data_IF_615596929960
#
_entry.id   IF_615596929960
#
_cell.length_a   1.000
_cell.length_b   1.000
_cell.length_c   1.000
_cell.angle_alpha   90.00
_cell.angle_beta   90.00
_cell.angle_gamma   90.00
#
_symmetry.space_group_name_H-M   'P 1'
#
loop_
_entity.id
_entity.type
_entity.pdbx_description
1 polymer ?
#
# COMPACT_ATOMS: atom_id res chain seq x y z
N UNK A 1 16.81 -9.38 -5.76
CA UNK A 1 15.97 -8.39 -6.89
C UNK A 1 15.03 -7.24 -6.86
N UNK A 2 15.55 -6.20 -7.23
CA UNK A 2 14.78 -4.81 -7.16
C UNK A 2 13.92 -4.14 -8.26
N UNK A 3 12.57 -3.53 -8.27
CA UNK A 3 11.92 -3.43 -8.97
C UNK A 3 10.88 -4.25 -9.88
N UNK A 4 10.56 -5.24 -8.96
CA UNK A 4 9.94 -5.79 -9.57
C UNK A 4 8.21 -6.23 -10.10
N UNK A 5 8.23 -6.05 -11.13
CA UNK A 5 6.49 -5.45 -11.16
C UNK A 5 5.61 -6.85 -10.93
N UNK A 6 4.49 -6.38 -9.95
CA UNK A 6 3.79 -7.13 -9.01
C UNK A 6 2.27 -7.10 -9.69
N UNK A 7 2.00 -6.14 -10.59
CA UNK A 7 0.80 -5.34 -11.16
C UNK A 7 0.84 -4.58 -12.81
N UNK A 8 0.30 -4.64 -13.21
CA UNK A 8 -0.23 -3.91 -14.25
C UNK A 8 -0.26 -2.23 -13.64
N UNK A 9 0.63 -1.05 -14.47
CA UNK A 9 0.53 0.29 -14.16
C UNK A 9 -0.42 0.88 -13.88
N UNK A 10 -1.36 1.75 -13.09
CA UNK A 10 -2.16 2.26 -12.23
C UNK A 10 -2.74 3.25 -13.33
N UNK A 11 -2.43 3.39 -15.05
CA UNK A 11 -2.60 4.61 -15.33
C UNK A 11 -3.41 5.28 -16.35
N UNK A 12 -3.52 6.21 -16.67
CA UNK A 12 -5.10 6.65 -17.30
C UNK A 12 -6.17 6.16 -17.09
N UNK A 13 -6.50 5.15 -17.70
CA UNK A 13 -7.92 4.11 -17.17
C UNK A 13 -8.20 3.66 -16.13
N UNK A 14 -6.92 3.14 -15.63
CA UNK A 14 -6.48 2.12 -14.54
C UNK A 14 -6.23 2.53 -13.47
N UNK A 15 -6.16 4.29 -13.57
CA UNK A 15 -6.08 5.26 -12.36
C UNK A 15 -7.88 5.22 -11.33
N UNK A 16 -7.39 5.20 -10.41
CA UNK A 16 -8.65 5.12 -9.02
C UNK A 16 -9.31 3.96 -9.58
N UNK A 17 -8.98 2.25 -10.40
CA UNK A 17 -9.57 1.04 -10.30
C UNK A 17 -8.43 0.51 -9.54
N UNK A 18 -9.18 -1.00 -9.16
CA UNK A 18 -8.50 -2.42 -8.38
C UNK A 18 -7.29 -2.83 -9.20
N UNK A 19 -6.29 -2.64 -8.57
CA UNK A 19 -5.39 -3.56 -9.71
C UNK A 19 -5.22 -4.23 -10.68
N UNK A 20 -4.53 -4.65 -11.53
CA UNK A 20 -4.87 -6.10 -12.21
C UNK A 20 -3.12 -6.59 -12.71
N UNK A 21 -3.07 -7.70 -12.45
CA UNK A 21 -2.06 -8.40 -13.09
C UNK A 21 -0.96 -7.96 -13.38
N UNK A 22 0.02 -7.96 -13.51
CA UNK A 22 1.47 -7.68 -13.86
C UNK A 22 1.58 -7.97 -15.49
N UNK A 23 1.53 -7.16 -17.01
CA UNK A 23 1.67 -7.49 -18.00
C UNK A 23 2.86 -8.76 -18.58
N UNK A 24 2.44 -9.69 -19.22
CA UNK A 24 3.74 -10.21 -19.86
C UNK A 24 4.40 -9.46 -20.30
N UNK A 25 6.51 -9.19 -20.27
CA UNK A 25 6.74 -8.28 -20.90
C UNK A 25 8.14 -8.94 -21.96
N UNK A 26 8.31 -8.13 -22.74
CA UNK A 26 9.19 -8.78 -23.87
C UNK A 26 10.36 -7.97 -23.94
N UNK A 27 11.90 -7.83 -23.84
CA UNK A 27 12.27 -9.62 -24.17
C UNK A 27 11.70 -10.53 -23.61
N UNK A 28 11.49 -12.00 -22.85
CA UNK A 28 10.90 -12.77 -21.79
C UNK A 28 12.12 -11.92 -20.08
N UNK A 29 13.16 -11.89 -20.33
CA UNK A 29 13.96 -11.66 -19.13
C UNK A 29 13.46 -10.24 -18.56
N UNK A 30 13.29 -10.09 -17.58
CA UNK A 30 13.52 -8.79 -17.00
C UNK A 30 14.40 -8.01 -16.08
N UNK A 31 14.79 -6.97 -16.40
CA UNK A 31 15.97 -6.89 -15.47
C UNK A 31 15.50 -5.98 -14.38
N UNK A 32 15.60 -6.79 -13.08
CA UNK A 32 15.20 -6.50 -11.47
C UNK A 32 16.81 -6.02 -11.05
N UNK A 33 17.54 -4.99 -12.12
CA UNK A 33 18.48 -4.88 -11.35
C UNK A 33 18.76 -3.43 -10.82
N UNK A 34 17.69 -2.17 -10.50
CA UNK A 34 17.21 -1.07 -10.11
C UNK A 34 16.23 -1.35 -9.53
N UNK A 35 16.23 -0.02 -8.48
CA UNK A 35 14.78 -0.25 -8.05
C UNK A 35 13.85 0.11 -9.12
N UNK A 36 12.65 -0.03 -8.70
CA UNK A 36 10.80 0.37 -9.55
C UNK A 36 11.16 1.74 -8.81
N UNK A 37 9.90 2.50 -9.55
CA UNK A 37 9.54 3.93 -8.71
C UNK A 37 8.81 4.00 -7.60
N UNK A 38 8.50 5.17 -6.87
CA UNK A 38 7.70 5.42 -5.44
C UNK A 38 6.42 5.98 -6.00
N UNK A 39 5.88 5.38 -5.45
CA UNK A 39 4.53 6.30 -5.06
C UNK A 39 4.42 7.35 -5.25
N UNK A 40 3.35 8.36 -6.38
CA UNK A 40 3.59 9.63 -6.08
C UNK A 40 2.84 9.87 -4.71
N UNK A 41 3.60 10.97 -4.18
CA UNK A 41 3.46 11.54 -2.77
C UNK A 41 4.00 12.82 -2.52
N UNK A 42 4.05 13.15 -1.69
CA UNK A 42 4.61 14.59 -1.37
C UNK A 42 6.02 14.84 -1.41
N UNK A 43 6.35 15.62 -1.93
CA UNK A 43 7.69 16.13 -2.59
C UNK A 43 8.72 16.98 -0.80
N UNK A 44 8.37 17.23 0.12
CA UNK A 44 8.49 16.91 0.94
C UNK A 44 10.31 16.59 1.19
N UNK A 45 10.82 18.29 1.91
CA UNK A 45 12.53 17.51 2.38
C UNK A 45 12.80 15.86 3.15
N UNK A 46 11.97 16.27 3.71
CA UNK A 46 12.01 14.42 4.35
C UNK A 46 12.11 13.42 3.54
N UNK A 47 10.74 13.47 2.98
CA UNK A 47 10.87 12.11 1.45
C UNK A 47 11.62 12.24 0.55
N UNK A 48 11.98 13.40 0.15
CA UNK A 48 13.19 13.52 -0.87
C UNK A 48 14.66 13.27 -0.17
N UNK A 49 15.10 13.19 0.80
CA UNK A 49 16.16 12.85 1.36
C UNK A 49 16.44 11.75 1.98
N UNK A 50 15.09 10.81 2.28
CA UNK A 50 15.19 9.71 2.52
C UNK A 50 15.32 8.83 1.01
N UNK A 51 15.18 8.94 0.17
CA UNK A 51 14.67 8.17 -1.29
C UNK A 51 16.75 8.94 -1.23
N UNK A 52 17.32 9.72 -1.52
CA UNK A 52 18.53 9.86 -2.19
C UNK A 52 19.82 9.42 -0.69
N UNK A 53 18.98 9.21 0.12
CA UNK A 53 20.13 8.47 1.44
C UNK A 53 19.81 7.02 0.78
N UNK A 54 18.46 6.08 0.48
CA UNK A 54 18.41 4.63 0.00
C UNK A 54 18.65 4.48 -1.48
N UNK A 55 19.25 5.38 -2.23
CA UNK A 55 19.53 5.19 -3.34
C UNK A 55 20.78 6.15 -3.62
N UNK A 56 21.89 6.15 -3.01
CA UNK A 56 22.85 6.93 -3.44
C UNK A 56 23.42 7.09 -4.85
N UNK A 57 23.63 8.63 -5.07
CA UNK A 57 24.34 8.87 -6.68
C UNK A 57 23.03 9.03 -7.84
N UNK A 58 21.43 9.14 -7.58
CA UNK A 58 20.51 9.99 -7.74
C UNK A 58 20.72 10.95 -7.54
N UNK A 59 20.65 11.40 -9.06
CA UNK A 59 20.91 13.07 -9.21
C UNK A 59 18.97 13.84 -8.82
N UNK A 60 18.02 13.32 -9.07
CA UNK A 60 17.14 14.02 -8.87
C UNK A 60 16.01 13.18 -8.20
N UNK A 61 15.78 12.87 -6.86
CA UNK A 61 15.01 11.78 -6.26
C UNK A 61 13.38 12.30 -6.31
N UNK A 62 13.26 13.15 -7.21
CA UNK A 62 12.02 13.67 -7.22
C UNK A 62 11.17 12.92 -8.87
N UNK A 63 11.78 12.71 -9.38
CA UNK A 63 12.40 11.97 -10.50
C UNK A 63 11.75 10.69 -10.38
N UNK A 64 11.69 9.67 -9.09
CA UNK A 64 11.16 8.90 -9.24
C UNK A 64 10.28 8.65 -8.92
N UNK A 65 9.33 9.54 -8.45
CA UNK A 65 7.59 9.60 -8.31
C UNK A 65 6.91 9.44 -9.35
N UNK A 66 6.16 8.24 -9.36
CA UNK A 66 5.29 7.94 -10.61
C UNK A 66 4.03 7.85 -10.11
N UNK A 67 2.86 6.90 -11.01
CA UNK A 67 1.63 6.63 -11.10
C UNK A 67 2.32 5.05 -11.03
N UNK A 68 2.88 4.91 -12.29
CA UNK A 68 3.51 3.74 -12.45
C UNK A 68 4.73 3.10 -11.54
N UNK A 69 4.09 2.63 -10.05
CA UNK A 69 4.65 2.46 -8.97
C UNK A 69 4.39 1.12 -8.11
N UNK A 70 3.89 0.26 -8.74
CA UNK A 70 3.26 -0.97 -8.56
C UNK A 70 4.26 -2.09 -8.31
N UNK A 71 5.51 -2.33 -7.58
CA UNK A 71 6.83 -2.85 -7.67
C UNK A 71 6.90 -3.32 -6.23
N UNK A 72 7.49 -4.69 -6.65
CA UNK A 72 7.96 -5.34 -5.14
C UNK A 72 10.33 -5.14 -4.98
N UNK A 73 10.38 -5.28 -4.00
CA UNK A 73 11.72 -5.78 -3.78
C UNK A 73 11.96 -7.35 -3.00
N UNK A 74 12.75 -8.11 -3.68
CA UNK A 74 12.99 -9.37 -3.04
C UNK A 74 14.54 -9.45 -2.45
N UNK A 75 14.67 -9.57 -1.12
CA UNK A 75 16.57 -9.84 -0.89
C UNK A 75 15.94 -11.48 0.24
N UNK A 76 16.96 -11.92 -0.73
CA UNK A 76 16.92 -13.85 -0.28
C UNK A 76 17.98 -14.02 0.47
N UNK A 77 18.94 -14.53 1.12
CA UNK A 77 20.12 -14.87 2.15
C UNK A 77 21.26 -15.73 0.88
N UNK A 78 20.87 -16.11 0.14
CA UNK A 78 21.49 -17.36 -0.83
C UNK A 78 20.85 -18.57 -1.03
N UNK A 79 21.65 -19.67 -1.34
CA UNK A 79 21.17 -20.72 -1.64
C UNK A 79 20.80 -21.13 0.04
N UNK A 80 19.64 -21.82 0.57
CA UNK A 80 19.69 -22.87 1.76
C UNK A 80 20.28 -23.88 1.78
N UNK A 81 20.73 -23.91 3.13
CA UNK A 81 21.32 -25.46 3.51
C UNK A 81 20.65 -26.46 3.21
N UNK A 82 19.62 -26.62 3.45
CA UNK A 82 19.15 -27.81 3.37
C UNK A 82 18.42 -27.34 2.30
N UNK A 83 17.81 -28.47 1.38
CA UNK A 83 16.36 -28.38 0.41
C UNK A 83 15.19 -27.72 0.74
N UNK A 84 15.14 -27.04 2.24
CA UNK A 84 14.12 -26.11 2.82
C UNK A 84 14.00 -25.24 1.95
N UNK A 85 12.52 -24.40 2.03
CA UNK A 85 12.52 -22.97 1.42
C UNK A 85 12.34 -22.04 2.54
N UNK A 86 12.53 -20.88 2.70
CA UNK A 86 13.40 -20.07 3.24
C UNK A 86 11.32 -19.46 3.97
N UNK A 87 11.53 -19.24 5.31
CA UNK A 87 10.32 -18.50 5.59
C UNK A 87 10.39 -17.09 5.06
N UNK A 88 9.10 -16.73 4.76
CA UNK A 88 8.53 -15.26 3.90
C UNK A 88 8.41 -13.97 4.67
N UNK A 89 9.07 -12.87 5.11
CA UNK A 89 8.08 -11.59 5.34
C UNK A 89 7.95 -10.78 4.26
N UNK A 90 6.69 -10.10 4.24
CA UNK A 90 6.57 -9.50 3.47
C UNK A 90 6.60 -7.86 4.24
N UNK A 91 7.05 -6.93 4.13
CA UNK A 91 7.11 -5.46 4.58
C UNK A 91 5.87 -4.61 4.20
N UNK A 92 4.83 -3.94 4.53
CA UNK A 92 3.96 -3.19 4.05
C UNK A 92 5.15 -1.31 4.48
N UNK A 93 5.50 -0.99 3.39
CA UNK A 93 5.15 0.24 4.44
C UNK A 93 4.47 1.04 4.68
N UNK A 94 4.56 2.60 5.88
CA UNK A 94 3.42 3.07 6.08
C UNK A 94 3.91 4.26 7.10
N UNK A 95 3.51 6.11 6.60
CA UNK A 95 3.38 6.61 7.88
C UNK A 95 1.54 6.86 7.89
N UNK A 96 0.92 7.32 7.02
CA UNK A 96 -0.29 8.01 6.88
C UNK A 96 -1.19 7.53 5.36
N UNK A 97 -0.62 6.62 5.16
CA UNK A 97 -1.62 6.68 3.55
C UNK A 97 -1.32 7.00 2.56
N UNK A 98 -0.56 8.17 2.89
CA UNK A 98 -0.61 9.28 2.10
C UNK A 98 0.87 9.47 1.52
N UNK A 99 2.08 8.83 2.58
CA UNK A 99 3.65 8.84 2.30
C UNK A 99 3.83 7.34 2.93
N UNK A 100 5.13 7.31 2.22
CA UNK A 100 5.78 5.57 2.28
C UNK A 100 6.44 4.84 0.95
N UNK A 101 7.67 4.18 1.74
CA UNK A 101 8.11 3.37 0.46
C UNK A 101 8.64 1.52 1.16
N UNK A 102 8.57 1.10 -0.20
CA UNK A 102 9.27 0.20 0.23
C UNK A 102 11.00 0.25 0.38
N UNK A 103 11.16 1.51 -0.19
CA UNK A 103 12.81 1.38 0.19
C UNK A 103 13.45 1.49 1.63
N UNK A 104 12.25 1.43 2.29
CA UNK A 104 12.53 2.33 4.15
C UNK A 104 12.91 0.51 4.91
N UNK A 105 12.54 -0.36 3.83
CA UNK A 105 12.96 -1.91 4.98
C UNK A 105 14.15 -2.13 5.06
N UNK A 106 14.78 -2.47 6.02
CA UNK A 106 15.61 -3.15 6.59
C UNK A 106 16.10 -4.77 6.00
N UNK A 107 15.40 -4.97 4.60
CA UNK A 107 15.22 -6.19 4.15
C UNK A 107 16.69 -6.86 4.11
N UNK A 108 18.05 -6.40 3.78
CA UNK A 108 19.30 -6.46 4.06
C UNK A 108 19.65 -7.48 5.21
N UNK A 109 19.21 -6.66 6.48
CA UNK A 109 19.42 -7.08 7.44
C UNK A 109 18.99 -8.39 8.09
N UNK A 110 17.74 -8.30 8.29
CA UNK A 110 16.44 -9.05 7.95
C UNK A 110 16.74 -10.54 7.38
N UNK A 111 17.12 -10.38 6.26
CA UNK A 111 17.74 -11.82 5.51
C UNK A 111 18.96 -12.31 5.92
N UNK A 112 19.73 -12.05 6.80
CA UNK A 112 20.62 -12.57 7.65
C UNK A 112 20.00 -13.50 8.43
N UNK A 113 18.98 -13.27 8.73
CA UNK A 113 18.11 -14.19 9.70
C UNK A 113 17.45 -15.41 9.17
N UNK A 114 17.93 -15.78 7.63
CA UNK A 114 17.44 -16.68 7.19
C UNK A 114 16.17 -16.64 6.50
N UNK A 115 15.98 -15.39 6.17
CA UNK A 115 14.33 -15.27 6.07
C UNK A 115 14.49 -14.31 4.22
N UNK A 116 13.73 -14.92 3.18
CA UNK A 116 13.21 -14.19 2.42
C UNK A 116 12.35 -12.47 2.67
N UNK A 117 12.83 -11.67 2.08
CA UNK A 117 12.50 -10.55 2.93
C UNK A 117 11.95 -9.64 1.45
N UNK A 118 10.48 -9.67 1.35
CA UNK A 118 10.01 -9.17 -0.17
C UNK A 118 9.26 -7.54 0.47
N UNK A 119 9.25 -6.55 0.11
CA UNK A 119 8.66 -5.37 0.25
C UNK A 119 7.78 -4.62 -0.59
N UNK A 120 6.80 -4.14 -0.68
CA UNK A 120 6.03 -3.95 -1.49
C UNK A 120 5.62 -2.38 -1.60
N UNK A 121 5.68 -1.80 -2.92
CA UNK A 121 5.26 -0.38 -2.84
C UNK A 121 3.23 -0.65 -3.52
N UNK A 122 2.34 0.59 -2.71
CA UNK A 122 1.46 0.42 -3.04
C UNK A 122 0.46 2.22 -3.05
N UNK A 123 -0.51 2.00 -3.79
CA UNK A 123 -0.84 3.61 -4.59
C UNK A 123 -1.33 4.05 -2.74
N UNK A 124 -0.71 5.17 -2.78
CA UNK A 124 -0.88 6.43 -1.57
C UNK A 124 -2.04 7.81 -1.68
N UNK A 125 -2.68 8.09 -0.61
CA UNK A 125 -3.24 9.70 -0.97
C UNK A 125 -4.44 9.38 -1.75
N UNK A 126 -4.53 10.19 -2.71
CA UNK A 126 -6.27 9.81 -3.87
C UNK A 126 -5.87 8.90 -4.63
N UNK A 127 -4.67 8.27 -5.37
CA UNK A 127 -4.33 7.60 -5.97
C UNK A 127 -4.69 6.26 -4.96
N UNK A 128 -4.87 5.69 -4.30
CA UNK A 128 -4.81 4.77 -3.62
C UNK A 128 -6.41 4.78 -2.62
N UNK A 129 -7.10 5.57 -2.39
CA UNK A 129 -8.05 5.79 -1.22
C UNK A 129 -9.04 6.98 -1.60
N UNK A 130 -9.37 7.16 -3.38
CA UNK A 130 -10.51 8.13 -3.44
C UNK A 130 -11.51 7.13 -3.51
N UNK A 131 -12.46 7.69 -2.94
CA UNK A 131 -13.93 6.60 -2.63
C UNK A 131 -15.38 7.89 -3.56
N UNK A 132 -15.83 6.88 -4.66
CA UNK A 132 -16.98 8.09 -4.88
C UNK A 132 -18.01 7.17 -4.92
N UNK A 133 -19.15 7.75 -5.00
CA UNK A 133 -20.28 7.51 -4.87
C UNK A 133 -20.69 6.62 -6.23
N UNK A 134 -20.43 6.85 -7.38
CA UNK A 134 -20.69 6.80 -8.74
C UNK A 134 -19.70 5.81 -9.12
N UNK A 135 -19.94 4.39 -9.70
CA UNK A 135 -19.17 4.08 -10.18
C UNK A 135 -18.60 2.85 -9.82
N UNK A 136 -19.17 1.42 -9.67
CA UNK A 136 -17.90 -0.07 -8.98
C UNK A 136 -16.87 -0.24 -8.84
N UNK A 137 -16.48 0.66 -9.49
CA UNK A 137 -14.87 -0.07 -9.81
C UNK A 137 -13.96 1.61 -8.59
N UNK A 138 -14.76 2.41 -8.13
CA UNK A 138 -14.04 3.30 -7.27
C UNK A 138 -14.61 3.73 -5.81
N UNK A 139 -14.33 2.56 -5.04
CA UNK A 139 -15.07 1.92 -4.20
C UNK A 139 -14.10 1.95 -3.11
N UNK A 140 -13.12 2.88 -3.25
CA UNK A 140 -11.91 3.33 -2.24
C UNK A 140 -11.13 2.03 -2.34
N UNK A 141 -10.35 1.75 -0.98
CA UNK A 141 -9.27 0.84 -0.94
C UNK A 141 -8.12 0.40 -2.05
N UNK A 142 -7.97 0.92 -3.40
CA UNK A 142 -7.38 0.32 -4.17
C UNK A 142 -5.64 0.53 -3.79
N UNK A 143 -5.08 1.36 -2.25
CA UNK A 143 -4.03 0.75 -2.36
C UNK A 143 -3.72 -0.30 -1.51
N UNK A 144 -5.10 -0.73 -0.37
CA UNK A 144 -5.17 -2.02 0.04
C UNK A 144 -5.37 -3.24 -1.12
N UNK A 145 -5.74 -3.08 -2.33
CA UNK A 145 -5.86 -4.31 -3.11
C UNK A 145 -4.56 -4.56 -4.05
N UNK A 146 -3.59 -3.09 -3.87
CA UNK A 146 -2.57 -3.35 -4.31
C UNK A 146 -1.60 -4.50 -3.76
N UNK A 147 -1.83 -4.07 -2.21
CA UNK A 147 -1.37 -5.09 -1.05
C UNK A 147 -1.50 -6.50 -1.52
N UNK A 148 -3.30 -6.80 -1.39
CA UNK A 148 -3.51 -7.54 -1.66
C UNK A 148 -3.11 -8.49 -3.00
N UNK A 149 -3.01 -7.93 -4.58
CA UNK A 149 -2.37 -8.05 -5.15
C UNK A 149 -0.59 -8.58 -5.36
N UNK A 150 0.13 -7.97 -4.32
CA UNK A 150 1.60 -8.23 -4.40
C UNK A 150 1.27 -9.68 -3.32
N UNK A 151 0.53 -9.32 -2.14
CA UNK A 151 0.29 -11.06 -1.50
C UNK A 151 0.13 -12.18 -2.50
N UNK A 152 -0.80 -11.88 -3.47
CA UNK A 152 -0.95 -13.12 -4.28
C UNK A 152 -0.20 -13.07 -5.02
N UNK A 153 0.95 -12.37 -5.87
CA UNK A 153 2.06 -12.94 -6.57
C UNK A 153 3.39 -13.50 -5.77
N UNK A 154 3.40 -12.91 -4.37
CA UNK A 154 4.60 -13.74 -3.17
C UNK A 154 3.67 -15.21 -3.25
N UNK A 155 2.37 -15.48 -3.62
CA UNK A 155 2.03 -17.22 -3.30
C UNK A 155 2.34 -17.69 -4.08
N UNK A 156 2.57 -17.10 -5.38
CA UNK A 156 2.48 -17.60 -6.41
C UNK A 156 3.69 -18.01 -7.19
N UNK A 157 4.77 -16.94 -7.14
CA UNK A 157 5.99 -16.52 -7.40
C UNK A 157 7.27 -17.03 -6.42
N UNK A 158 7.02 -17.04 -4.89
CA UNK A 158 8.26 -16.43 -3.93
C UNK A 158 9.13 -17.94 -4.19
N UNK A 159 8.19 -19.05 -4.32
CA UNK A 159 9.41 -20.24 -4.23
C UNK A 159 10.48 -20.03 -5.16
N UNK A 160 10.24 -19.22 -6.32
CA UNK A 160 11.23 -19.32 -7.49
C UNK A 160 12.39 -18.69 -6.97
N UNK A 161 12.35 -17.99 -5.73
CA UNK A 161 13.03 -17.23 -5.06
C UNK A 161 13.70 -17.82 -3.25
N UNK A 162 13.83 -18.53 -3.39
CA UNK A 162 14.10 -19.80 -2.35
C UNK A 162 13.18 -19.48 -1.18
N UNK A 163 11.59 -18.92 -1.11
CA UNK A 163 10.73 -18.48 -0.12
C UNK A 163 10.07 -19.67 -0.38
N UNK A 164 9.42 -20.20 1.18
CA UNK A 164 8.08 -20.76 0.96
C UNK A 164 6.59 -20.03 1.46
N UNK A 165 6.08 -20.64 0.16
CA UNK A 165 4.77 -19.55 0.17
C UNK A 165 3.38 -20.05 1.24
N UNK A 166 3.81 -21.15 2.19
CA UNK A 166 3.37 -21.39 3.21
C UNK A 166 3.97 -20.76 4.66
N UNK A 167 4.38 -20.35 4.38
CA UNK A 167 5.21 -19.54 5.65
C UNK A 167 5.67 -18.61 5.63
N UNK A 168 4.26 -17.40 5.16
CA UNK A 168 4.09 -16.05 4.64
C UNK A 168 3.99 -15.16 5.84
N UNK A 169 4.34 -14.60 6.54
CA UNK A 169 4.54 -13.33 7.83
C UNK A 169 4.59 -11.59 6.85
N UNK A 170 3.12 -11.33 7.32
CA UNK A 170 3.04 -9.74 6.74
C UNK A 170 3.57 -8.89 7.97
N UNK A 171 4.24 -7.74 7.42
CA UNK A 171 4.84 -6.84 8.97
C UNK A 171 4.46 -5.63 8.30
N UNK A 172 4.19 -4.44 9.59
CA UNK A 172 4.81 -3.06 9.06
C UNK A 172 3.94 -1.78 10.08
N UNK A 173 4.60 -0.30 9.64
CA UNK A 173 5.04 0.05 10.97
C UNK A 173 3.89 1.14 10.52
N UNK A 174 3.21 1.57 11.91
CA UNK A 174 2.15 3.22 11.27
C UNK A 174 1.13 2.46 10.30
N UNK A 175 0.70 3.33 9.33
CA UNK A 175 -0.64 3.10 8.43
C UNK A 175 0.25 1.87 7.70
N UNK A 176 1.20 1.38 7.68
CA UNK A 176 1.95 -0.22 7.23
C UNK A 176 1.22 -1.43 8.48
N UNK A 177 1.28 -1.04 9.51
CA UNK A 177 0.95 -1.71 11.05
C UNK A 177 -0.60 -2.34 10.90
N UNK A 178 -1.58 -0.74 10.82
CA UNK A 178 -2.94 -1.00 10.60
C UNK A 178 -3.39 -1.53 9.15
N UNK A 179 -2.56 -1.47 7.94
CA UNK A 179 -2.69 -2.29 6.90
C UNK A 179 -2.47 -3.83 7.04
N UNK A 180 -1.51 -4.02 7.68
CA UNK A 180 -1.53 -5.99 8.03
C UNK A 180 -2.29 -5.96 9.39
N UNK A 181 -3.12 -5.43 10.37
CA UNK A 181 -4.23 -5.68 11.03
C UNK A 181 -5.54 -5.62 9.95
N UNK A 182 -5.53 -4.57 9.00
CA UNK A 182 -6.68 -5.07 8.05
C UNK A 182 -6.58 -5.73 7.15
N UNK A 183 -6.00 -6.71 7.16
CA UNK A 183 -5.17 -7.51 6.14
C UNK A 183 -5.91 -9.04 6.59
N UNK A 184 -5.67 -9.12 8.34
CA UNK A 184 -6.26 -9.85 9.37
C UNK A 184 -8.58 -10.12 9.33
N UNK A 185 -8.29 -9.10 9.10
CA UNK A 185 -10.10 -8.83 9.00
C UNK A 185 -10.37 -9.05 7.98
N UNK A 186 -10.12 -8.88 6.45
CA UNK A 186 -10.14 -9.11 5.18
C UNK A 186 -10.29 -10.62 4.71
N UNK A 187 -11.62 -11.00 3.92
CA UNK A 187 -11.93 -12.09 3.81
C UNK A 187 -10.77 -12.30 2.30
N UNK A 188 -10.52 -10.75 1.66
CA UNK A 188 -9.43 -10.98 0.62
C UNK A 188 -8.53 -11.80 0.48
N UNK A 189 -7.90 -11.70 2.35
CA UNK A 189 -6.11 -11.64 2.18
C UNK A 189 -6.23 -13.30 2.75
N UNK A 190 -7.20 -13.65 3.19
CA UNK A 190 -7.43 -15.07 3.77
C UNK A 190 -6.48 -16.28 3.04
N UNK A 191 -5.64 -16.52 3.91
CA UNK A 191 -4.57 -17.83 3.13
C UNK A 191 -3.88 -17.44 2.06
N UNK A 192 -3.48 -15.75 2.06
CA UNK A 192 -2.62 -15.31 1.53
C UNK A 192 -0.85 -14.95 2.35
N UNK A 193 -1.27 -15.41 3.79
CA UNK A 193 -0.11 -15.14 4.52
C UNK A 193 -0.58 -16.14 6.01
N UNK A 194 0.18 -16.04 6.87
CA UNK A 194 0.48 -17.18 7.89
C UNK A 194 0.39 -17.14 9.29
N UNK A 195 1.29 -15.21 9.01
CA UNK A 195 1.82 -14.93 10.31
C UNK A 195 1.68 -13.21 10.32
N UNK A 196 1.47 -12.87 11.33
CA UNK A 196 0.70 -11.09 10.88
C UNK A 196 1.85 -10.16 12.25
N UNK A 197 2.29 -8.91 12.24
CA UNK A 197 3.33 -8.21 12.78
C UNK A 197 2.77 -6.81 12.64
N UNK A 198 2.61 -5.92 13.64
CA UNK A 198 1.85 -4.52 13.78
C UNK A 198 2.09 -4.12 14.45
N UNK A 199 3.62 -2.98 13.80
CA UNK A 199 4.12 -1.92 14.93
C UNK A 199 3.90 -0.59 14.97
N UNK A 200 3.29 -0.17 15.92
CA UNK A 200 2.47 0.95 16.18
C UNK A 200 1.45 1.59 15.55
N UNK A 201 0.70 0.56 14.88
CA UNK A 201 -0.76 0.43 14.60
C UNK A 201 -1.44 -0.75 14.62
N UNK A 202 -2.55 -0.71 14.51
CA UNK A 202 -3.86 -1.65 14.73
C UNK A 202 -5.37 -1.53 13.73
N UNK A 203 -5.90 -1.97 13.75
CA UNK A 203 -7.54 -2.26 13.05
C UNK A 203 -8.27 -0.85 13.58
N UNK A 204 -8.27 -0.97 14.49
CA UNK A 204 -9.47 -0.05 15.28
C UNK A 204 -8.78 1.57 15.64
N UNK A 205 -7.46 1.88 15.24
CA UNK A 205 -6.59 3.32 15.68
C UNK A 205 -8.03 4.25 14.58
N UNK A 206 -8.32 5.67 15.27
CA UNK A 206 -8.99 6.42 14.72
C UNK A 206 -8.50 6.74 13.41
N UNK A 207 -7.05 6.91 12.89
CA UNK A 207 -6.95 7.30 11.27
C UNK A 207 -6.91 5.62 10.18
N UNK A 208 -7.20 4.31 11.20
CA UNK A 208 -7.04 3.12 10.36
C UNK A 208 -7.97 3.06 8.97
N UNK A 209 -9.54 3.74 9.33
CA UNK A 209 -10.60 3.76 8.47
C UNK A 209 -10.68 5.32 8.68
N UNK A 210 -11.58 5.81 7.52
CA UNK A 210 -12.31 7.14 6.69
C UNK A 210 -13.75 6.61 7.16
N UNK A 211 -14.67 7.60 7.24
CA UNK A 211 -15.81 7.85 7.04
C UNK A 211 -16.37 8.23 5.29
N UNK A 212 -16.92 7.03 4.74
CA UNK A 212 -17.64 6.88 4.11
C UNK A 212 -17.93 8.49 2.77
N UNK A 213 -18.53 9.20 3.71
CA UNK A 213 -19.39 10.27 3.60
C UNK A 213 -18.14 11.70 3.28
N UNK A 214 -16.98 11.29 4.22
CA UNK A 214 -16.15 12.58 4.32
C UNK A 214 -15.30 12.03 3.20
N UNK A 215 -14.63 10.67 2.36
CA UNK A 215 -14.15 10.64 1.49
C UNK A 215 -14.64 11.00 -0.06
N UNK A 216 -16.10 10.57 0.30
CA UNK A 216 -16.58 11.57 -1.14
C UNK A 216 -16.68 12.78 -1.07
N UNK A 217 -16.74 13.95 0.50
CA UNK A 217 -17.13 14.88 0.08
C UNK A 217 -15.39 15.26 -0.23
N UNK A 218 -14.48 14.75 0.24
CA UNK A 218 -13.15 14.75 0.00
C UNK A 218 -12.22 14.86 -1.74
N UNK A 219 -13.36 13.34 -2.44
CA UNK A 219 -13.17 13.60 -3.83
C UNK A 219 -14.05 14.63 -4.33
N UNK A 220 -14.94 15.03 -3.95
CA UNK A 220 -15.88 16.27 -4.51
C UNK A 220 -15.12 17.30 -4.73
N UNK A 221 -14.51 18.11 -3.87
CA UNK A 221 -13.51 18.87 -3.25
C UNK A 221 -12.54 18.81 -4.31
N UNK A 222 -11.60 17.54 -4.57
CA UNK A 222 -10.42 17.68 -5.03
C UNK A 222 -11.23 17.52 -6.43
N UNK A 223 -12.25 17.42 -6.96
CA UNK A 223 -12.75 17.05 -8.52
C UNK A 223 -12.73 18.49 -8.54
N UNK A 224 -13.98 19.18 -8.43
CA UNK A 224 -13.80 20.82 -8.07
C UNK A 224 -12.87 21.66 -8.62
N UNK A 225 -11.51 21.19 -7.41
CA UNK A 225 -10.45 21.97 -7.42
C UNK A 225 -9.73 21.67 -8.55
N UNK A 226 -9.74 21.03 -9.88
CA UNK A 226 -9.22 20.04 -10.73
C UNK A 226 -10.17 20.18 -11.76
N UNK A 227 -11.50 20.96 -12.10
CA UNK A 227 -12.06 21.49 -12.88
C UNK A 227 -13.02 20.44 -13.51
N UNK A 228 -13.17 19.27 -12.57
CA UNK A 228 -13.50 17.99 -12.67
C UNK A 228 -15.10 17.69 -12.10
N UNK A 229 -16.17 18.65 -12.63
CA UNK A 229 -17.42 18.87 -11.84
C UNK A 229 -18.38 17.65 -13.13
N UNK A 230 -17.95 17.07 -14.18
CA UNK A 230 -19.36 16.63 -14.94
C UNK A 230 -19.59 15.11 -14.60
N UNK A 231 -20.95 15.01 -14.87
CA UNK A 231 -21.51 13.80 -14.41
C UNK A 231 -20.66 12.22 -14.63
N UNK A 232 -19.28 12.72 -15.42
CA UNK A 232 -17.75 11.46 -15.65
C UNK A 232 -16.79 11.66 -14.82
N UNK A 233 -17.33 12.32 -13.26
CA UNK A 233 -16.30 12.75 -12.33
C UNK A 233 -15.14 12.08 -12.26
N UNK A 234 -15.40 11.06 -12.65
CA UNK A 234 -13.83 9.48 -12.32
C UNK A 234 -13.10 9.76 -13.78
N UNK A 235 -14.03 9.81 -15.16
CA UNK A 235 -13.54 9.85 -16.20
C UNK A 235 -12.22 10.92 -16.48
N UNK A 236 -12.80 12.28 -15.64
CA UNK A 236 -12.32 13.69 -16.18
C UNK A 236 -11.52 13.72 -14.98
N UNK A 237 -11.37 13.05 -13.63
CA UNK A 237 -9.98 12.64 -12.90
C UNK A 237 -9.04 11.47 -13.74
N UNK A 238 -9.37 10.77 -14.19
CA UNK A 238 -8.44 9.73 -14.90
C UNK A 238 -7.53 10.56 -16.11
N UNK A 239 -7.84 11.91 -16.72
CA UNK A 239 -7.38 12.52 -17.57
C UNK A 239 -6.70 13.41 -17.07
N UNK A 240 -6.39 13.85 -15.75
CA UNK A 240 -5.95 14.78 -15.16
C UNK A 240 -4.16 14.71 -14.98
N UNK A 241 -3.50 15.57 -14.88
CA UNK A 241 -2.37 15.16 -14.56
C UNK A 241 -1.99 14.73 -13.53
N UNK A 242 -1.18 13.79 -12.57
CA UNK A 242 -1.84 13.55 -11.17
C UNK A 242 -0.76 14.31 -10.73
N UNK A 243 0.40 14.97 -11.09
CA UNK A 243 0.65 16.27 -9.89
C UNK A 243 -0.10 17.47 -9.38
N UNK A 244 -1.04 17.82 -10.11
CA UNK A 244 -2.53 18.59 -10.36
C UNK A 244 -3.06 17.64 -8.84
N UNK A 245 -3.21 16.40 -9.33
CA UNK A 245 -4.10 15.70 -8.16
C UNK A 245 -3.81 15.67 -7.20
N UNK A 246 -2.14 15.65 -7.05
CA UNK A 246 -1.16 15.41 -5.71
C UNK A 246 -1.76 17.04 -5.04
N UNK A 247 -1.44 17.86 -5.88
CA UNK A 247 -0.90 19.46 -5.22
C UNK A 247 -2.87 19.74 -5.00
N UNK A 248 -3.84 19.66 -5.22
CA UNK A 248 -4.88 19.51 -4.94
C UNK A 248 -5.60 19.13 -3.83
N UNK A 249 -5.17 17.87 -4.13
CA UNK A 249 -5.71 17.15 -2.79
C UNK A 249 -4.98 17.30 -1.42
N UNK A 250 -3.41 17.75 -1.24
CA UNK A 250 -3.15 18.71 -0.25
C UNK A 250 -3.77 19.82 0.40
N UNK A 251 -4.52 20.49 -0.36
CA UNK A 251 -4.77 21.86 -0.46
C UNK A 251 -6.64 21.34 0.45
N UNK A 252 -6.99 20.22 0.38
CA UNK A 252 -8.25 19.89 1.15
C UNK A 252 -8.35 20.04 2.31
N UNK A 253 -9.32 20.98 2.88
CA UNK A 253 -9.56 21.54 4.06
C UNK A 253 -9.87 20.07 4.74
N UNK A 254 -9.44 19.48 6.05
CA UNK A 254 -10.17 18.70 7.14
C UNK A 254 -11.33 19.84 7.86
N UNK A 255 -12.37 19.05 7.85
CA UNK A 255 -13.32 19.75 8.55
C UNK A 255 -13.07 19.73 10.66
N UNK A 256 -12.21 20.53 11.16
CA UNK A 256 -11.92 20.38 12.43
C UNK A 256 -13.18 20.55 12.74
N UNK A 257 -14.16 20.60 12.99
CA UNK A 257 -15.49 20.29 13.31
C UNK A 257 -15.64 19.88 14.74
N UNK A 258 -14.95 18.91 15.14
CA UNK A 258 -15.02 17.73 16.81
C UNK A 258 -14.02 17.97 16.74
N UNK A 259 -13.51 18.19 18.29
CA UNK A 259 -12.58 18.05 19.01
C UNK A 259 -11.87 16.97 19.27
N UNK A 260 -11.65 16.03 18.09
CA UNK A 260 -11.00 14.48 17.89
C UNK A 260 -9.77 14.89 16.94
N UNK A 261 -8.59 15.15 18.33
CA UNK A 261 -7.17 14.75 17.34
C UNK A 261 -6.73 15.04 15.76
N UNK A 262 -5.24 15.52 15.98
CA UNK A 262 -4.69 15.78 15.19
C UNK A 262 -4.22 14.77 13.78
N UNK A 263 -5.42 13.29 13.91
CA UNK A 263 -4.63 12.25 13.22
C UNK A 263 -5.92 12.40 11.97
N UNK A 264 -6.45 13.51 11.76
CA UNK A 264 -7.44 13.35 10.57
C UNK A 264 -6.89 13.18 9.21
N UNK A 265 -7.01 11.80 8.60
CA UNK A 265 -6.31 11.38 7.38
C UNK A 265 -7.36 11.74 5.91
N UNK A 266 -6.57 12.81 5.29
CA UNK A 266 -7.35 13.15 4.10
C UNK A 266 -8.28 11.80 3.17
N UNK A 267 -6.73 11.16 3.38
CA UNK A 267 -7.27 9.79 2.31
C UNK A 267 -6.75 8.49 3.44
N UNK A 268 -7.36 7.42 3.42
CA UNK A 268 -7.65 6.14 4.05
C UNK A 268 -8.58 5.04 3.83
N UNK A 269 -8.32 3.83 3.93
CA UNK A 269 -9.31 2.93 4.13
C UNK A 269 -10.72 3.29 4.40
N UNK A 270 -11.30 2.61 3.50
CA UNK A 270 -13.01 2.66 3.98
C UNK A 270 -13.60 1.53 3.97
N UNK A 271 -14.88 1.32 4.98
CA UNK A 271 -15.76 0.20 4.74
C UNK A 271 -16.39 0.29 3.64
N UNK A 272 -15.96 -0.99 2.55
CA UNK A 272 -16.31 -0.75 0.93
C UNK A 272 -17.98 -1.75 0.88
N UNK A 273 -17.41 -2.67 1.60
CA UNK A 273 -18.48 -3.98 1.42
C UNK A 273 -17.29 -5.18 0.84
N UNK A 274 -16.44 -4.94 0.53
CA UNK A 274 -15.60 -5.93 0.09
C UNK A 274 -14.14 -6.35 0.31
N UNK A 275 -13.26 -5.43 0.74
CA UNK A 275 -12.36 -5.61 1.25
C UNK A 275 -12.53 -5.25 2.63
N UNK A 276 -13.19 -4.63 3.38
CA UNK A 276 -13.99 -4.48 4.62
C UNK A 276 -15.12 -4.56 4.51
N UNK A 277 -16.01 -6.17 4.71
CA UNK A 277 -17.52 -6.19 4.59
C UNK A 277 -18.49 -5.42 5.73
N UNK A 278 -17.43 -5.42 6.53
CA UNK A 278 -18.42 -4.45 7.90
C UNK A 278 -17.23 -3.81 8.28
N UNK A 279 -17.41 -2.43 9.70
CA UNK A 279 -16.76 -1.42 10.24
C UNK A 279 -15.52 -2.99 10.99
N UNK A 280 -14.55 -2.53 11.51
CA UNK A 280 -13.20 -3.40 11.70
C UNK A 280 -13.73 -4.02 13.31
N UNK A 281 -14.74 -2.83 14.19
CA UNK A 281 -14.87 -3.85 15.59
C UNK A 281 -16.33 -4.46 15.61
N UNK A 282 -17.03 -4.42 14.43
CA UNK A 282 -17.80 -5.85 14.05
C UNK A 282 -17.10 -6.62 13.83
N UNK A 283 -16.46 -7.16 12.72
CA UNK A 283 -15.69 -7.97 12.70
C UNK A 283 -14.84 -8.49 13.18
N UNK A 284 -14.02 -7.93 14.38
CA UNK A 284 -13.42 -8.37 15.51
C UNK A 284 -14.39 -9.41 16.56
N UNK A 285 -15.56 -8.36 16.84
CA UNK A 285 -16.54 -9.18 17.84
C UNK A 285 -16.87 -10.37 17.00
N UNK A 286 -17.61 -10.23 16.32
CA UNK A 286 -18.23 -11.64 15.73
C UNK A 286 -17.09 -12.82 15.21
N UNK A 287 -15.81 -12.52 15.18
CA UNK A 287 -14.73 -13.76 15.09
C UNK A 287 -14.58 -13.68 13.29
N UNK A 288 -14.58 -12.97 13.20
CA UNK A 288 -14.54 -12.78 11.67
C UNK A 288 -13.12 -12.23 11.23
N UNK A 289 -11.94 -13.01 10.99
CA UNK A 289 -10.65 -12.69 11.06
C UNK A 289 -10.01 -13.81 10.62
N UNK A 290 -8.36 -13.90 10.14
CA UNK A 290 -7.87 -14.94 10.18
C UNK A 290 -7.46 -15.03 11.42
N UNK A 291 -7.65 -16.88 11.69
CA UNK A 291 -6.91 -17.04 12.72
C UNK A 291 -5.64 -17.51 12.97
N UNK A 292 -4.38 -16.41 12.88
CA UNK A 292 -3.17 -16.52 12.77
C UNK A 292 -2.42 -16.05 13.71
N UNK A 293 -0.77 -16.42 14.11
CA UNK A 293 -0.08 -15.91 15.05
C UNK A 293 0.07 -14.34 14.80
N UNK A 294 -0.27 -13.55 15.55
CA UNK A 294 0.12 -11.94 15.36
C UNK A 294 0.81 -11.59 16.67
N UNK A 295 1.69 -10.48 16.24
CA UNK A 295 2.28 -9.91 17.17
C UNK A 295 2.29 -8.26 17.24
N UNK A 296 1.80 -7.78 18.32
CA UNK A 296 1.72 -6.07 18.09
C UNK A 296 2.14 -5.78 19.11
N UNK A 297 2.75 -4.37 18.80
CA UNK A 297 3.41 -3.49 19.60
C UNK A 297 3.41 -2.31 19.54
N UNK A 298 3.90 -1.54 20.61
CA UNK A 298 3.75 -0.01 20.71
C UNK A 298 4.95 0.60 21.25
N UNK A 299 5.16 1.96 20.70
CA UNK A 299 6.84 2.35 21.55
C UNK A 299 6.31 3.03 22.36
N UNK A 300 6.98 3.18 23.20
CA UNK A 300 6.78 4.32 24.20
C UNK A 300 6.56 5.36 24.40
N UNK A 301 6.84 6.44 23.51
CA UNK A 301 6.74 7.54 22.63
C UNK A 301 6.07 7.71 21.31
N UNK A 302 4.79 7.98 20.94
CA UNK A 302 3.94 7.70 19.44
C UNK A 302 3.88 8.91 19.28
#
# INVERSE_FOLDING_TARGET
FVGVPYASPPLGKLRFVPPRPPKSWSPRIYEATRYGNVCLQDTSKRILSSIKTLIPGIADPAAMLSEDCLYLNIVEPGEPPISDKYPVMVYIPGQDYSSGTSLDSLGHALALKEVVVVSIQYRLGPFGFLTSEKGESVQGNQGLLDQVQALKWVKENIENFNGDPSQVTIFGHGAGGSSVALHIISPLSKGLFHNAISMSGAALVPWATCGKDSLISNTNALAHNVGCQSPDMVTCLQSVDPWLILNASKTLHLNRTQQISDFNFRWCPVVDGRFLPEEPIALLRTGRFARVPYIAGLAANE
#
